data_IF_274156193212
#
_entry.id   IF_274156193212
#
_cell.length_a   1.000
_cell.length_b   1.000
_cell.length_c   1.000
_cell.angle_alpha   90.00
_cell.angle_beta   90.00
_cell.angle_gamma   90.00
#
_symmetry.space_group_name_H-M   'P 1'
#
loop_
_entity.id
_entity.type
_entity.pdbx_description
1 polymer ?
#
# COMPACT_ATOMS: atom_id res chain seq x y z
N UNK A 1 39.27 -9.47 22.80
CA UNK A 1 37.38 -9.34 23.52
C UNK A 1 37.48 -10.46 24.90
N UNK A 2 37.70 -10.08 25.73
CA UNK A 2 37.57 -11.20 26.28
C UNK A 2 35.53 -11.52 26.36
N UNK A 3 35.83 -13.04 26.84
CA UNK A 3 33.98 -13.77 26.81
C UNK A 3 33.10 -12.90 27.72
N UNK A 4 33.68 -12.36 28.96
CA UNK A 4 32.75 -11.10 29.82
C UNK A 4 32.23 -10.09 29.03
N UNK A 5 33.01 -9.66 27.69
CA UNK A 5 32.68 -8.37 27.35
C UNK A 5 31.38 -8.55 26.20
N UNK A 6 31.43 -9.80 25.83
CA UNK A 6 30.96 -10.91 24.64
C UNK A 6 29.56 -11.10 25.31
N UNK A 7 29.83 -11.52 26.52
CA UNK A 7 28.22 -12.19 27.61
C UNK A 7 27.72 -10.54 27.85
N UNK A 8 28.30 -9.63 28.18
CA UNK A 8 27.59 -8.26 28.44
C UNK A 8 26.97 -7.46 27.74
N UNK A 9 27.45 -7.95 26.59
CA UNK A 9 26.46 -7.50 25.01
C UNK A 9 25.40 -8.44 24.35
N UNK A 10 26.02 -9.62 24.91
CA UNK A 10 24.42 -10.72 24.69
C UNK A 10 23.40 -10.33 25.67
N UNK A 11 23.65 -9.98 26.73
CA UNK A 11 22.59 -9.77 28.18
C UNK A 11 22.09 -8.13 27.43
N UNK A 12 22.73 -7.17 27.09
CA UNK A 12 22.54 -6.07 26.83
C UNK A 12 20.61 -6.24 25.48
N UNK A 13 21.79 -6.87 24.75
CA UNK A 13 20.31 -7.39 23.64
C UNK A 13 19.43 -8.28 23.95
N UNK A 14 19.82 -8.70 24.78
CA UNK A 14 18.03 -9.48 25.22
C UNK A 14 17.58 -8.81 26.47
N UNK A 15 17.90 -8.26 27.18
CA UNK A 15 17.41 -7.48 28.27
C UNK A 15 16.89 -6.05 27.52
N UNK A 16 17.54 -5.67 26.34
CA UNK A 16 17.10 -4.19 25.42
C UNK A 16 16.69 -5.10 23.96
N UNK A 17 15.86 -6.01 23.90
CA UNK A 17 15.16 -6.42 22.32
C UNK A 17 15.42 -5.02 22.15
N UNK A 18 16.01 -4.86 20.52
CA UNK A 18 15.40 -3.66 19.53
C UNK A 18 13.80 -3.37 19.39
N UNK A 19 13.12 -2.76 19.36
CA UNK A 19 11.91 -2.50 19.81
C UNK A 19 11.58 -4.01 18.40
N UNK A 20 10.26 -4.09 18.79
CA UNK A 20 8.99 -4.89 17.82
C UNK A 20 9.37 -4.24 16.26
N UNK A 21 9.69 -2.92 16.49
CA UNK A 21 9.54 -2.47 14.34
C UNK A 21 10.92 -2.91 14.24
N UNK A 22 12.08 -3.81 14.70
CA UNK A 22 12.98 -4.41 13.93
C UNK A 22 12.89 -5.62 13.16
N UNK A 23 11.58 -6.39 13.18
CA UNK A 23 10.59 -7.77 12.77
C UNK A 23 9.72 -6.67 11.55
N UNK A 24 9.36 -5.55 11.74
CA UNK A 24 8.13 -4.73 11.08
C UNK A 24 8.69 -4.73 10.13
N UNK A 25 10.04 -4.37 9.42
CA UNK A 25 9.71 -3.83 7.72
C UNK A 25 9.71 -4.73 6.75
N UNK A 26 10.19 -5.90 7.15
CA UNK A 26 10.65 -7.03 6.17
C UNK A 26 9.45 -7.47 6.40
N UNK A 27 8.00 -7.98 6.95
CA UNK A 27 6.93 -8.04 7.63
C UNK A 27 5.96 -7.22 6.22
N UNK A 28 6.11 -6.02 6.20
CA UNK A 28 5.70 -5.05 5.72
C UNK A 28 4.90 -5.23 3.85
N UNK A 29 6.44 -5.80 3.44
CA UNK A 29 6.12 -6.03 2.13
C UNK A 29 5.55 -7.14 1.39
N UNK A 30 5.23 -8.55 2.51
CA UNK A 30 4.99 -9.24 2.69
C UNK A 30 2.86 -9.16 2.85
N UNK A 31 2.45 -8.05 3.85
CA UNK A 31 1.56 -7.50 4.32
C UNK A 31 0.92 -7.07 2.69
N UNK A 32 1.59 -6.16 2.30
CA UNK A 32 1.41 -4.99 0.88
C UNK A 32 1.21 -6.02 -0.52
N UNK A 33 1.79 -7.48 -0.44
CA UNK A 33 1.47 -8.04 -1.21
C UNK A 33 0.33 -9.04 -1.21
N UNK A 34 0.06 -9.09 0.34
CA UNK A 34 -0.98 -9.80 0.80
C UNK A 34 -2.33 -9.82 0.09
N UNK A 35 -2.26 -8.22 0.69
CA UNK A 35 -3.27 -7.12 0.57
C UNK A 35 -3.94 -6.82 -1.13
N UNK A 36 -2.82 -6.92 -1.92
CA UNK A 36 -2.58 -6.68 -3.69
C UNK A 36 -3.71 -7.66 -3.92
N UNK A 37 -3.25 -8.62 -3.68
CA UNK A 37 -3.43 -10.38 -3.72
C UNK A 37 -4.85 -10.18 -3.97
N UNK A 38 -5.45 -10.10 -2.40
CA UNK A 38 -6.79 -9.61 -1.91
C UNK A 38 -7.43 -9.44 -2.73
N UNK A 39 -7.25 -8.12 -3.14
CA UNK A 39 -7.77 -7.06 -3.62
C UNK A 39 -8.12 -7.25 -5.30
N UNK A 40 -7.27 -7.94 -6.05
CA UNK A 40 -6.87 -8.28 -7.19
C UNK A 40 -8.07 -9.57 -7.72
N UNK A 41 -7.64 -10.29 -7.14
CA UNK A 41 -8.88 -11.78 -6.98
C UNK A 41 -10.06 -11.20 -6.32
N UNK A 42 -10.76 -10.51 -5.90
CA UNK A 42 -11.85 -10.03 -5.56
C UNK A 42 -12.49 -10.71 -4.11
N UNK A 43 -11.34 -11.31 -3.24
CA UNK A 43 -11.49 -11.39 -2.07
C UNK A 43 -11.90 -10.85 -1.03
N UNK A 44 -12.33 -9.18 -1.30
CA UNK A 44 -12.92 -8.59 -0.69
C UNK A 44 -13.99 -8.16 -0.65
N UNK A 45 -14.52 -8.43 -1.96
CA UNK A 45 -15.43 -8.21 -2.72
C UNK A 45 -16.49 -9.12 -2.49
N UNK A 46 -16.12 -10.54 -2.05
CA UNK A 46 -16.46 -11.46 -1.99
C UNK A 46 -17.09 -11.61 -0.70
N UNK A 47 -16.08 -11.06 0.00
CA UNK A 47 -16.50 -10.87 2.10
C UNK A 47 -17.23 -10.22 2.41
N UNK A 48 -17.03 -9.02 2.04
CA UNK A 48 -18.01 -7.87 1.57
C UNK A 48 -18.89 -8.05 1.70
N UNK A 49 -19.60 -9.12 0.11
CA UNK A 49 -21.07 -9.59 0.02
C UNK A 49 -21.88 -10.09 0.97
N UNK A 50 -21.06 -10.70 2.28
CA UNK A 50 -21.84 -11.67 3.05
C UNK A 50 -21.68 -10.84 4.74
N UNK A 51 -21.36 -9.30 4.45
CA UNK A 51 -21.54 -9.41 5.84
C UNK A 51 -20.98 -9.39 6.95
N UNK A 52 -22.14 -10.02 8.07
CA UNK A 52 -21.58 -10.70 8.97
C UNK A 52 -21.11 -12.59 9.02
N UNK A 53 -21.73 -12.50 8.01
CA UNK A 53 -21.87 -14.30 7.90
C UNK A 53 -19.72 -14.39 7.53
N UNK A 54 -19.78 -15.91 7.59
CA UNK A 54 -18.47 -16.71 7.37
C UNK A 54 -18.58 -17.51 6.28
N UNK A 55 -16.76 -17.68 5.45
CA UNK A 55 -17.10 -18.84 4.25
C UNK A 55 -15.81 -19.27 4.22
N UNK A 56 -15.68 -20.63 4.23
CA UNK A 56 -14.93 -21.27 4.02
C UNK A 56 -13.72 -20.93 2.59
N UNK A 57 -12.20 -21.35 3.02
CA UNK A 57 -11.60 -20.74 1.82
C UNK A 57 -11.57 -21.43 0.63
N UNK A 58 -12.08 -22.91 0.98
CA UNK A 58 -12.67 -23.26 -0.69
C UNK A 58 -14.14 -22.41 -1.19
N UNK A 59 -14.77 -22.18 -0.34
CA UNK A 59 -15.89 -21.45 -0.69
C UNK A 59 -15.83 -20.13 -1.82
N UNK A 60 -14.64 -19.49 -0.47
CA UNK A 60 -13.87 -18.01 -1.08
C UNK A 60 -13.39 -18.61 -2.64
N UNK A 61 -12.34 -19.60 -2.96
CA UNK A 61 -12.18 -19.66 -4.17
C UNK A 61 -12.86 -19.85 -5.37
N UNK A 62 -13.81 -20.68 -4.85
CA UNK A 62 -14.80 -20.95 -6.03
C UNK A 62 -15.94 -19.79 -6.24
N UNK A 63 -15.68 -18.84 -5.66
CA UNK A 63 -16.37 -17.15 -5.77
C UNK A 63 -15.51 -16.97 -6.50
N UNK A 64 -13.86 -16.53 -6.48
CA UNK A 64 -13.28 -15.69 -6.86
C UNK A 64 -12.64 -16.28 -8.01
N UNK A 65 -12.35 -17.82 -8.65
CA UNK A 65 -11.92 -18.46 -9.73
C UNK A 65 -10.26 -18.54 -9.17
N UNK A 66 -10.19 -18.53 -7.72
CA UNK A 66 -8.80 -18.71 -7.50
C UNK A 66 -8.22 -19.95 -7.11
N UNK A 67 -6.97 -20.70 -7.01
CA UNK A 67 -6.81 -21.83 -6.60
C UNK A 67 -6.98 -21.95 -5.18
N UNK A 68 -8.01 -23.11 -4.64
CA UNK A 68 -8.20 -23.16 -2.97
C UNK A 68 -7.16 -22.91 -2.19
N UNK A 69 -5.59 -23.45 -2.69
CA UNK A 69 -4.41 -23.65 -1.88
C UNK A 69 -4.29 -22.07 -1.63
N UNK A 70 -4.05 -21.59 -2.60
CA UNK A 70 -3.66 -20.05 -2.77
C UNK A 70 -4.35 -19.21 -1.89
N UNK A 71 -5.80 -19.74 -2.40
CA UNK A 71 -6.76 -19.00 -0.84
C UNK A 71 -6.64 -18.80 0.22
N UNK A 72 -6.47 -19.94 0.73
CA UNK A 72 -5.80 -20.60 1.98
C UNK A 72 -4.63 -19.89 2.87
N UNK A 73 -3.52 -19.56 1.69
CA UNK A 73 -2.45 -19.13 1.91
C UNK A 73 -2.59 -17.73 2.25
N UNK A 74 -2.95 -17.14 1.56
CA UNK A 74 -3.46 -15.49 1.46
C UNK A 74 -4.65 -14.99 2.76
N UNK A 75 -5.56 -15.73 2.93
CA UNK A 75 -6.06 -15.54 3.84
C UNK A 75 -5.88 -15.91 5.49
N UNK A 76 -4.61 -17.18 5.40
CA UNK A 76 -4.42 -17.11 6.44
C UNK A 76 -3.42 -15.57 6.95
N UNK A 77 -2.37 -14.94 6.20
CA UNK A 77 -1.96 -13.53 6.08
C UNK A 77 -2.90 -12.64 6.24
N UNK A 78 -4.05 -12.63 5.62
CA UNK A 78 -4.82 -11.48 5.55
C UNK A 78 -5.13 -11.58 6.95
N UNK A 79 -5.46 -12.61 7.67
CA UNK A 79 -6.59 -12.83 8.62
C UNK A 79 -5.24 -12.69 10.08
N UNK A 80 -3.89 -12.98 9.38
CA UNK A 80 -2.50 -12.43 10.53
C UNK A 80 -2.27 -10.64 10.72
N UNK A 81 -2.57 -9.95 9.71
CA UNK A 81 -2.77 -8.88 9.80
C UNK A 81 -4.43 -7.88 10.53
N UNK A 82 -5.35 -8.92 10.93
CA UNK A 82 -6.69 -8.70 11.17
C UNK A 82 -7.55 -7.93 10.62
N UNK A 83 -7.23 -8.06 8.98
CA UNK A 83 -8.11 -7.83 7.91
C UNK A 83 -9.42 -8.65 8.07
N UNK A 84 -9.51 -9.96 7.90
CA UNK A 84 -10.03 -11.02 8.26
C UNK A 84 -10.39 -11.64 9.47
N UNK A 85 -11.09 -12.72 9.89
CA UNK A 85 -10.95 -13.23 11.20
C UNK A 85 -11.02 -14.63 10.86
N UNK A 86 -10.29 -15.71 11.27
CA UNK A 86 -10.05 -16.94 11.03
C UNK A 86 -10.86 -17.70 12.59
N UNK A 87 -12.25 -18.13 12.17
CA UNK A 87 -13.45 -18.58 13.20
C UNK A 87 -13.18 -19.95 13.12
N UNK A 88 -12.58 -20.31 12.28
CA UNK A 88 -12.15 -22.19 12.42
C UNK A 88 -11.22 -22.24 10.86
N UNK A 89 -10.68 -23.66 11.41
CA UNK A 89 -9.80 -23.98 10.02
C UNK A 89 -10.42 -23.57 8.51
N UNK A 90 -9.69 -22.75 8.39
CA UNK A 90 -9.78 -22.27 6.72
C UNK A 90 -10.96 -21.87 6.78
N UNK A 91 -11.68 -21.27 7.45
CA UNK A 91 -12.96 -20.75 7.93
C UNK A 91 -12.75 -19.02 8.08
N UNK A 92 -13.24 -18.35 7.60
CA UNK A 92 -13.06 -16.85 7.68
C UNK A 92 -14.51 -15.75 7.90
N UNK A 93 -14.44 -14.51 8.51
CA UNK A 93 -15.24 -13.77 8.85
C UNK A 93 -14.90 -12.48 8.57
N UNK A 94 -15.41 -11.14 7.98
CA UNK A 94 -15.34 -10.20 8.04
C UNK A 94 -14.35 -9.57 8.97
N UNK A 95 -13.41 -8.80 9.31
CA UNK A 95 -12.70 -7.86 10.46
C UNK A 95 -13.37 -6.37 10.46
N UNK A 96 -13.29 -5.76 10.75
CA UNK A 96 -13.68 -4.09 11.09
C UNK A 96 -13.00 -3.31 9.83
N UNK A 97 -11.57 -3.96 8.95
CA UNK A 97 -11.39 -3.41 8.21
C UNK A 97 -11.32 -3.79 7.10
N UNK A 98 -11.46 -4.99 6.45
CA UNK A 98 -12.15 -5.63 5.43
C UNK A 98 -12.95 -4.70 4.42
N UNK A 99 -14.16 -4.22 5.03
CA UNK A 99 -15.18 -3.88 4.01
C UNK A 99 -13.98 -2.57 3.26
N UNK A 100 -13.35 -1.75 3.80
CA UNK A 100 -12.63 -0.72 3.47
C UNK A 100 -11.88 -0.76 1.64
N UNK A 101 -11.63 -2.11 1.82
CA UNK A 101 -10.73 -2.55 0.99
C UNK A 101 -11.55 -3.63 -0.27
N UNK A 102 -12.97 -2.90 -0.40
CA UNK A 102 -13.78 -3.64 -1.08
C UNK A 102 -14.42 -2.51 -2.21
N UNK A 103 -15.36 -2.86 -3.24
CA UNK A 103 -16.11 -1.56 -3.77
C UNK A 103 -17.07 -1.09 -3.81
N UNK A 104 -17.68 -1.91 -2.33
CA UNK A 104 -18.55 -1.37 -1.63
C UNK A 104 -17.97 0.24 -0.90
N UNK A 105 -16.63 0.14 -0.39
CA UNK A 105 -16.20 1.39 0.15
C UNK A 105 -16.76 2.50 -0.05
N UNK A 106 -16.71 3.47 0.76
CA UNK A 106 -16.83 4.45 0.78
C UNK A 106 -15.19 5.11 0.04
N UNK A 107 -14.68 4.84 0.24
CA UNK A 107 -13.19 5.20 -0.14
C UNK A 107 -13.10 5.29 -1.60
N UNK A 108 -12.72 6.72 -2.05
CA UNK A 108 -12.36 6.68 -3.20
C UNK A 108 -11.60 5.44 -3.99
N UNK A 109 -11.44 5.02 -4.95
CA UNK A 109 -11.35 4.48 -5.61
C UNK A 109 -10.03 4.19 -5.98
N UNK A 110 -9.53 5.85 -6.84
CA UNK A 110 -8.38 6.66 -6.63
C UNK A 110 -7.52 6.01 -4.96
N UNK A 111 -7.93 6.45 -4.14
CA UNK A 111 -7.51 6.54 -3.11
C UNK A 111 -6.30 4.68 -2.88
N UNK A 112 -7.10 3.74 -3.14
CA UNK A 112 -6.95 2.47 -2.95
C UNK A 112 -5.72 2.12 -3.93
N UNK A 113 -5.98 2.55 -5.77
CA UNK A 113 -5.35 2.18 -6.59
C UNK A 113 -4.22 3.27 -6.35
N UNK A 114 -4.00 4.30 -5.80
CA UNK A 114 -2.86 4.99 -5.90
C UNK A 114 -1.58 4.47 -4.64
N UNK A 115 -2.69 4.29 -3.80
CA UNK A 115 -1.82 3.53 -2.47
C UNK A 115 -1.09 2.66 -2.69
N UNK A 116 -1.89 1.43 -3.58
CA UNK A 116 -1.23 0.11 -4.41
C UNK A 116 -0.15 0.31 -5.26
N UNK A 117 -0.10 1.21 -6.79
CA UNK A 117 0.42 1.48 -7.76
C UNK A 117 1.63 2.20 -6.75
N UNK A 118 1.31 3.22 -6.07
CA UNK A 118 2.65 3.45 -5.57
C UNK A 118 3.62 2.70 -4.73
N UNK A 119 2.58 1.68 -3.91
CA UNK A 119 3.69 0.93 -2.87
C UNK A 119 4.36 0.06 -3.81
N UNK A 120 3.72 -0.56 -5.07
CA UNK A 120 4.51 -1.49 -5.67
C UNK A 120 5.70 -1.43 -6.15
N UNK A 121 5.41 0.04 -7.19
CA UNK A 121 6.34 0.59 -7.95
C UNK A 121 7.28 1.32 -6.86
N UNK A 122 7.09 1.75 -5.59
CA UNK A 122 7.53 1.82 -4.90
C UNK A 122 8.68 0.82 -4.27
N UNK A 123 8.20 -0.40 -4.05
CA UNK A 123 9.51 -1.69 -3.60
C UNK A 123 10.34 -1.76 -4.53
N UNK A 124 9.81 -1.95 -5.59
CA UNK A 124 10.55 -2.20 -6.90
C UNK A 124 11.57 -1.61 -7.17
N UNK A 125 11.20 0.03 -6.98
CA UNK A 125 12.57 0.72 -7.28
C UNK A 125 13.36 0.71 -5.73
N UNK A 126 13.12 0.97 -5.00
CA UNK A 126 13.55 0.46 -3.35
C UNK A 126 14.55 -1.37 -3.52
N UNK A 127 14.12 -2.08 -3.84
CA UNK A 127 14.46 -3.58 -3.97
C UNK A 127 16.05 -3.26 -5.19
N UNK A 128 16.02 -1.95 -5.91
CA UNK A 128 16.97 -2.39 -7.35
C UNK A 128 17.76 -0.79 -7.24
N UNK A 129 17.46 0.02 -5.85
CA UNK A 129 18.33 1.01 -5.60
C UNK A 129 20.10 0.65 -5.46
N UNK A 130 20.13 -0.29 -4.38
CA UNK A 130 21.73 -0.77 -4.20
C UNK A 130 22.43 -1.08 -5.59
N UNK A 131 21.82 -1.36 -6.43
CA UNK A 131 22.25 -2.47 -8.18
C UNK A 131 22.49 -1.06 -8.64
N UNK A 132 21.16 -0.20 -9.06
CA UNK A 132 22.00 0.97 -9.61
C UNK A 132 22.90 2.07 -8.93
N UNK A 133 22.80 2.04 -7.52
CA UNK A 133 23.86 2.83 -7.17
C UNK A 133 25.23 2.09 -7.25
N UNK A 134 25.31 0.95 -7.03
CA UNK A 134 26.32 0.38 -7.83
C UNK A 134 27.29 0.46 -9.25
N UNK A 135 26.04 0.40 -9.83
CA UNK A 135 26.32 0.61 -11.27
C UNK A 135 27.22 2.73 -11.80
N UNK A 136 26.45 3.21 -10.63
CA UNK A 136 26.43 4.15 -11.33
C UNK A 136 27.80 4.93 -10.11
N UNK A 137 28.77 3.92 -9.67
CA UNK A 137 29.89 4.11 -8.43
C UNK A 137 29.55 5.35 -7.70
N UNK A 138 28.00 5.34 -6.90
CA UNK A 138 27.53 6.07 -5.93
C UNK A 138 27.56 7.40 -6.25
N UNK A 139 27.56 7.49 -7.69
CA UNK A 139 27.17 8.91 -7.79
C UNK A 139 25.45 9.08 -7.73
N UNK A 140 25.34 10.52 -7.66
CA UNK A 140 24.08 11.24 -7.45
C UNK A 140 23.40 10.81 -8.94
N UNK A 141 22.07 10.37 -9.00
CA UNK A 141 21.12 10.70 -10.43
C UNK A 141 21.03 12.12 -10.50
N UNK A 142 22.00 12.73 -11.79
CA UNK A 142 21.67 14.04 -12.26
C UNK A 142 20.63 14.36 -13.58
N UNK A 143 20.07 13.25 -14.26
CA UNK A 143 18.95 13.26 -14.67
C UNK A 143 17.90 12.19 -14.61
N UNK A 144 16.96 13.24 -14.62
CA UNK A 144 15.41 12.53 -14.45
C UNK A 144 15.26 11.69 -15.40
N UNK A 145 15.53 11.59 -16.54
CA UNK A 145 14.99 10.20 -17.54
C UNK A 145 15.87 8.97 -17.04
N UNK A 146 16.97 8.94 -16.43
CA UNK A 146 17.91 7.82 -16.16
C UNK A 146 18.56 7.65 -14.45
N UNK A 147 17.40 7.70 -13.94
CA UNK A 147 16.93 7.62 -12.30
C UNK A 147 16.89 5.90 -11.32
N UNK A 148 16.84 5.57 -10.71
CA UNK A 148 16.59 4.20 -10.25
C UNK A 148 15.28 4.13 -10.48
N UNK A 149 14.42 5.15 -10.49
CA UNK A 149 12.77 4.38 -11.18
C UNK A 149 12.94 3.57 -12.77
N UNK A 150 13.97 4.48 -13.48
CA UNK A 150 13.59 3.84 -15.39
C UNK A 150 14.63 3.22 -14.96
N UNK A 151 15.67 2.84 -14.22
CA UNK A 151 16.76 1.40 -13.71
C UNK A 151 15.68 0.30 -13.62
N UNK A 152 14.74 0.58 -12.23
CA UNK A 152 13.83 -0.53 -11.84
C UNK A 152 13.00 -1.00 -12.96
N UNK A 153 12.15 -0.29 -13.22
CA UNK A 153 11.33 -0.32 -13.83
C UNK A 153 11.51 -0.85 -15.45
N UNK A 154 13.00 -0.41 -15.93
CA UNK A 154 13.31 -0.83 -17.41
C UNK A 154 12.49 -0.28 -18.24
N UNK A 155 12.13 0.88 -17.92
CA UNK A 155 11.41 2.29 -18.98
C UNK A 155 12.07 3.44 -19.06
N UNK A 156 11.87 4.50 -19.92
CA UNK A 156 12.27 5.61 -20.07
C UNK A 156 12.12 7.06 -20.11
N UNK A 157 10.50 6.44 -19.74
CA UNK A 157 9.44 7.41 -18.71
C UNK A 157 9.68 8.58 -18.07
N UNK A 158 9.45 9.62 -17.54
CA UNK A 158 9.53 9.57 -16.21
C UNK A 158 8.17 9.55 -15.41
N UNK A 159 8.38 8.98 -13.69
CA UNK A 159 7.48 9.10 -13.32
C UNK A 159 6.06 9.42 -13.30
N UNK A 160 5.87 10.35 -13.18
CA UNK A 160 4.54 10.91 -13.81
C UNK A 160 3.92 10.76 -15.34
N UNK A 161 4.63 10.34 -16.50
CA UNK A 161 4.39 10.16 -17.69
C UNK A 161 4.32 8.71 -17.59
N UNK A 162 4.73 8.23 -16.88
CA UNK A 162 4.35 6.39 -16.81
C UNK A 162 3.37 6.51 -15.83
N UNK A 163 3.00 7.01 -14.67
CA UNK A 163 1.50 7.08 -13.97
C UNK A 163 0.50 7.14 -14.87
N UNK A 164 0.18 8.29 -15.80
CA UNK A 164 -0.70 8.44 -17.02
C UNK A 164 -1.04 7.54 -17.48
N UNK A 165 0.00 6.37 -18.10
CA UNK A 165 -0.31 4.76 -18.53
C UNK A 165 -1.11 3.78 -17.40
N UNK A 166 -1.05 4.18 -16.24
CA UNK A 166 -1.47 3.20 -15.23
C UNK A 166 -3.18 3.39 -15.16
N UNK A 167 -3.98 2.53 -15.68
CA UNK A 167 -5.50 2.39 -15.96
C UNK A 167 -6.22 3.11 -14.77
N UNK A 168 -5.43 2.07 -13.30
CA UNK A 168 -6.15 2.60 -11.86
C UNK A 168 -5.94 3.82 -11.48
N UNK A 169 -5.37 4.55 -12.09
CA UNK A 169 -4.38 5.94 -11.30
C UNK A 169 -6.08 7.22 -11.96
N UNK A 170 -7.32 6.97 -11.70
CA UNK A 170 -8.06 7.75 -11.02
C UNK A 170 -7.96 8.86 -10.24
N UNK A 171 -8.01 10.39 -10.36
CA UNK A 171 -7.75 10.87 -9.30
C UNK A 171 -9.33 11.20 -8.56
N UNK A 172 -9.39 11.18 -7.24
CA UNK A 172 -10.40 10.73 -6.48
C UNK A 172 -11.52 12.24 -6.58
N UNK A 173 -12.28 11.61 -5.74
CA UNK A 173 -14.04 12.92 -5.48
C UNK A 173 -12.66 14.32 -5.22
N UNK A 174 -13.37 15.20 -6.37
CA UNK A 174 -12.49 16.32 -6.56
C UNK A 174 -13.09 17.29 -4.62
N UNK A 175 -11.54 17.62 -4.07
CA UNK A 175 -11.48 18.20 -2.83
C UNK A 175 -12.41 19.15 -2.43
N UNK A 176 -12.76 20.53 -3.04
CA UNK A 176 -14.04 20.86 -2.56
C UNK A 176 -15.51 20.27 -2.45
N UNK A 177 -15.66 19.16 -3.07
CA UNK A 177 -16.92 18.54 -3.06
C UNK A 177 -16.52 17.93 -1.17
N UNK A 178 -16.20 17.97 -0.42
CA UNK A 178 -15.76 17.70 0.85
C UNK A 178 -15.08 18.86 1.94
N UNK A 179 -14.17 20.03 1.20
CA UNK A 179 -13.33 20.72 1.62
C UNK A 179 -14.30 22.05 1.96
N UNK A 180 -14.78 22.49 3.49
CA UNK A 180 -15.93 23.32 3.12
C UNK A 180 -14.72 24.79 2.74
N UNK A 181 -15.01 25.29 1.48
CA UNK A 181 -14.05 26.29 0.91
C UNK A 181 -14.80 27.58 1.44
N UNK A 182 -16.21 27.62 1.31
CA UNK A 182 -16.91 29.12 1.48
C UNK A 182 -17.25 29.40 2.97
N UNK A 183 -16.65 28.44 3.90
CA UNK A 183 -16.67 28.87 5.70
C UNK A 183 -15.05 29.12 5.77
N UNK A 184 -14.15 29.44 4.84
CA UNK A 184 -12.72 29.96 4.74
C UNK A 184 -12.54 30.95 4.29
N UNK A 185 -13.52 31.40 3.32
CA UNK A 185 -12.96 32.50 2.45
C UNK A 185 -13.60 33.98 3.56
N UNK A 186 -12.82 34.70 4.16
CA UNK A 186 -13.00 36.17 4.82
C UNK A 186 -13.81 37.03 4.07
N UNK A 187 -14.83 37.41 4.87
CA UNK A 187 -15.87 38.37 3.71
C UNK A 187 -15.70 39.56 4.52
N UNK A 188 -15.62 40.92 3.94
CA UNK A 188 -15.77 40.77 2.21
C UNK A 188 -14.19 40.46 1.35
N UNK A 189 -14.28 39.93 0.58
CA UNK A 189 -13.71 39.79 -0.81
C UNK A 189 -12.85 41.27 -1.15
N UNK A 190 -11.61 41.45 -1.43
CA UNK A 190 -11.01 42.16 -2.38
C UNK A 190 -11.18 41.62 -3.70
N UNK A 191 -11.69 42.22 -4.46
CA UNK A 191 -11.87 42.78 -5.94
C UNK A 191 -10.51 42.37 -6.94
N UNK A 192 -9.58 42.89 -6.00
CA UNK A 192 -8.13 43.05 -6.74
C UNK A 192 -7.13 41.97 -6.25
N UNK A 193 -7.14 40.74 -5.57
CA UNK A 193 -6.61 40.11 -5.04
C UNK A 193 -6.86 38.84 -5.60
N UNK A 194 -5.80 38.05 -5.54
CA UNK A 194 -6.36 36.31 -6.10
C UNK A 194 -6.83 35.71 -5.21
N UNK A 195 -7.82 34.98 -5.39
CA UNK A 195 -8.98 34.40 -4.36
C UNK A 195 -8.40 33.26 -3.96
N UNK A 196 -7.96 32.67 -4.92
CA UNK A 196 -7.03 31.16 -5.18
C UNK A 196 -6.26 31.20 -6.03
N UNK A 197 -5.20 30.37 -5.77
CA UNK A 197 -4.12 29.92 -6.64
C UNK A 197 -3.92 28.66 -6.76
N UNK A 198 -4.09 27.89 -7.89
CA UNK A 198 -3.88 26.29 -8.27
C UNK A 198 -2.85 26.15 -8.64
N UNK A 199 -1.80 26.05 -7.58
CA UNK A 199 -0.38 25.22 -7.86
C UNK A 199 -0.30 24.32 -8.40
N UNK A 200 -0.28 23.54 -9.45
CA UNK A 200 0.21 22.49 -10.24
C UNK A 200 -1.50 21.73 -10.13
N UNK A 201 -2.86 22.46 -10.49
CA UNK A 201 -4.07 21.92 -10.78
C UNK A 201 -4.54 21.26 -11.81
N UNK A 202 -3.04 21.07 -12.49
CA UNK A 202 -3.44 20.25 -14.32
C UNK A 202 -5.02 20.85 -15.05
N UNK A 203 -5.56 19.54 -15.65
CA UNK A 203 -6.44 19.89 -16.52
C UNK A 203 -7.64 18.37 -16.18
#
# INVERSE_FOLDING_TARGET
MAVSDLIKQINEVVENPPAPDAVSEEERAHEQVGLRIGIESGIFNTMAAIGIGELTASKIAQRTGAAPLLVSRVMKLLASMGLFKEVAEDKYANGPFSPAFSDASPLPKAAKAHSMVDSVTANEVLMKIPEYLKKTKYQNPENTNDGPFQYAMNIKLQYYDWLKTEPDMDCGEPWYDYYPVASKIETPVDEKAPLMVDVGGNI
#
